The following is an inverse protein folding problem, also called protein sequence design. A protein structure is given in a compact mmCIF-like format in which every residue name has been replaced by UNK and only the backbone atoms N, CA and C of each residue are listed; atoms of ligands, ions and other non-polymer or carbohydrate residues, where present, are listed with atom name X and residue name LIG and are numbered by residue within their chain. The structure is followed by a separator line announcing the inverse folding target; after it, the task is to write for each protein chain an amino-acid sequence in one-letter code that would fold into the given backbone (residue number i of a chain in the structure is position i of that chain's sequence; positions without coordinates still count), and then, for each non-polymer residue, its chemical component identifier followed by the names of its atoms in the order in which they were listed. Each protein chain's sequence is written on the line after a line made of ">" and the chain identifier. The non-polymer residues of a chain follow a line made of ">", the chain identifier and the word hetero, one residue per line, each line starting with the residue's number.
data_IF_402876138943
#
_entry.id   IF_402876138943
#
_cell.length_a   1.000
_cell.length_b   1.000
_cell.length_c   1.000
_cell.angle_alpha   90.00
_cell.angle_beta   90.00
_cell.angle_gamma   90.00
#
_symmetry.space_group_name_H-M   'P 1'
#
loop_
_entity.id
_entity.type
_entity.pdbx_description
1 polymer ?
#
# COMPACT_ATOMS: atom_id res chain seq x y z
N UNK A 1 13.98 0.41 -16.16
CA UNK A 1 14.81 0.77 -16.33
C UNK A 1 15.27 1.06 -17.07
N UNK A 2 16.26 2.09 -17.82
CA UNK A 2 16.66 2.25 -19.12
C UNK A 2 17.87 1.39 -19.67
N UNK A 3 17.97 1.00 -20.48
CA UNK A 3 18.65 -0.33 -21.14
C UNK A 3 19.77 -0.20 -20.47
N UNK A 4 20.48 1.27 -20.84
CA UNK A 4 22.35 1.35 -20.59
C UNK A 4 22.55 1.74 -19.15
N UNK A 5 21.66 1.49 -18.33
CA UNK A 5 22.23 1.46 -17.03
C UNK A 5 22.65 -0.27 -16.40
N UNK A 6 23.06 0.17 -15.54
CA UNK A 6 23.85 -1.41 -15.59
C UNK A 6 23.38 -1.73 -14.21
N UNK A 7 22.60 -3.18 -13.72
CA UNK A 7 22.29 -3.42 -12.62
C UNK A 7 22.70 -3.00 -11.03
N UNK A 8 24.55 -3.11 -11.19
CA UNK A 8 25.15 -2.82 -10.21
C UNK A 8 24.78 -1.12 -9.83
N UNK A 9 24.37 -0.07 -10.73
CA UNK A 9 24.20 0.95 -10.67
C UNK A 9 22.92 0.86 -9.99
N UNK A 10 21.83 0.47 -10.85
CA UNK A 10 20.30 0.24 -10.50
C UNK A 10 20.52 -0.29 -8.84
N UNK A 11 20.87 -1.09 -8.31
CA UNK A 11 21.31 -1.83 -6.87
C UNK A 11 21.57 -0.88 -6.12
N UNK A 12 22.82 -0.61 -6.20
CA UNK A 12 23.07 0.14 -5.31
C UNK A 12 22.31 1.94 -5.34
N UNK A 13 22.07 2.51 -6.06
CA UNK A 13 21.23 3.52 -6.17
C UNK A 13 19.91 3.52 -5.50
N UNK A 14 19.46 2.06 -5.26
CA UNK A 14 18.04 2.01 -5.14
C UNK A 14 18.65 1.83 -3.05
N UNK A 15 19.62 0.98 -3.05
CA UNK A 15 19.91 0.57 -1.50
C UNK A 15 20.19 2.02 -0.78
N UNK A 16 21.23 2.87 -1.85
CA UNK A 16 21.58 4.26 -0.99
C UNK A 16 20.68 5.48 -1.37
N UNK A 17 19.83 5.56 -2.08
CA UNK A 17 19.22 6.22 -2.08
C UNK A 17 17.58 6.70 -1.76
N UNK A 18 17.08 5.02 -1.97
CA UNK A 18 15.87 4.73 -1.48
C UNK A 18 15.57 4.04 -0.13
N UNK A 19 16.36 2.95 0.23
CA UNK A 19 15.91 1.90 1.41
C UNK A 19 16.85 2.61 2.46
N UNK A 20 17.78 2.87 2.66
CA UNK A 20 18.35 3.34 3.66
C UNK A 20 18.13 4.88 3.92
N UNK A 21 17.74 5.66 3.25
CA UNK A 21 17.47 6.94 3.97
C UNK A 21 15.19 6.86 4.28
N UNK A 22 14.76 5.82 3.95
CA UNK A 22 13.43 5.30 4.34
C UNK A 22 13.53 4.27 5.14
N UNK A 23 14.43 3.45 6.17
CA UNK A 23 14.70 2.50 6.54
C UNK A 23 14.25 3.43 8.55
N UNK A 24 13.23 2.81 9.25
CA UNK A 24 13.51 3.69 10.51
C UNK A 24 14.84 3.57 11.50
N UNK A 25 15.69 4.65 11.74
CA UNK A 25 16.60 4.29 12.77
C UNK A 25 16.73 3.29 13.85
N UNK A 26 15.53 3.23 14.02
CA UNK A 26 15.44 2.08 15.69
C UNK A 26 15.39 0.24 15.23
N UNK A 27 15.04 0.34 13.94
CA UNK A 27 14.84 -0.53 13.60
C UNK A 27 16.29 -1.82 13.55
N UNK A 28 16.71 -2.68 13.93
CA UNK A 28 18.06 -3.85 13.61
C UNK A 28 18.02 -3.94 12.47
N UNK A 29 19.00 -3.98 11.38
CA UNK A 29 19.31 -3.50 9.72
C UNK A 29 20.62 -4.57 10.04
N UNK A 30 21.18 -5.56 10.80
CA UNK A 30 22.13 -6.23 10.71
C UNK A 30 21.90 -7.49 10.13
N UNK A 31 20.69 -7.97 10.46
CA UNK A 31 20.44 -9.05 9.04
C UNK A 31 19.64 -8.69 7.91
N UNK A 32 20.11 -7.59 7.13
CA UNK A 32 19.02 -7.40 6.35
C UNK A 32 19.54 -8.02 4.78
N UNK A 33 19.06 -8.90 4.34
CA UNK A 33 18.61 -9.06 2.79
C UNK A 33 18.67 -8.57 1.84
N UNK A 34 19.13 -7.51 1.09
CA UNK A 34 18.86 -6.60 0.04
C UNK A 34 18.52 -7.55 -0.98
N UNK A 35 16.93 -7.51 -1.45
CA UNK A 35 17.16 -8.31 -3.17
C UNK A 35 16.47 -7.12 -3.47
N UNK A 36 17.11 -6.47 -4.61
CA UNK A 36 17.09 -5.74 -5.82
C UNK A 36 17.11 -6.22 -7.15
N UNK A 37 15.79 -5.65 -7.66
CA UNK A 37 15.81 -6.60 -9.53
C UNK A 37 16.17 -8.05 -9.36
N UNK A 38 15.44 -9.02 -8.40
CA UNK A 38 15.73 -10.57 -8.40
C UNK A 38 15.88 -11.14 -9.62
N UNK A 39 14.98 -10.64 -10.12
CA UNK A 39 14.49 -11.57 -11.64
C UNK A 39 15.59 -10.85 -12.65
N UNK A 40 16.34 -9.81 -12.80
CA UNK A 40 17.44 -9.44 -13.42
C UNK A 40 16.94 -7.88 -13.92
N UNK A 41 17.13 -7.87 -15.63
CA UNK A 41 16.75 -6.66 -16.43
C UNK A 41 15.17 -6.40 -16.45
N UNK A 42 15.05 -5.67 -15.96
CA UNK A 42 13.45 -4.49 -16.00
C UNK A 42 13.11 -3.74 -16.79
N UNK A 43 13.61 -3.57 -18.11
CA UNK A 43 13.33 -1.92 -18.92
C UNK A 43 12.43 -2.53 -19.56
N UNK A 44 11.11 -3.32 -19.99
CA UNK A 44 9.85 -3.10 -20.46
C UNK A 44 9.00 -2.85 -18.91
N UNK A 45 8.17 -2.38 -19.30
CA UNK A 45 7.43 -1.92 -18.19
C UNK A 45 6.05 -0.93 -18.32
N UNK A 46 5.01 -0.96 -17.16
CA UNK A 46 3.71 -0.46 -17.59
C UNK A 46 2.67 -1.15 -18.35
N UNK A 47 1.54 -0.37 -19.08
CA UNK A 47 0.95 -1.50 -19.93
C UNK A 47 1.31 -2.06 -21.07
N UNK A 48 2.53 -1.94 -21.42
CA UNK A 48 3.61 -2.95 -22.28
C UNK A 48 3.52 -4.12 -21.63
N UNK A 49 3.94 -4.25 -20.36
CA UNK A 49 4.54 -5.34 -19.60
C UNK A 49 3.34 -5.80 -18.96
N UNK A 50 2.29 -5.73 -18.18
CA UNK A 50 1.55 -6.17 -17.62
C UNK A 50 -0.20 -5.51 -17.93
N UNK A 51 -1.51 -6.14 -17.92
CA UNK A 51 -2.74 -5.29 -18.23
C UNK A 51 -2.70 -4.99 -16.99
N UNK A 52 -3.19 -3.55 -16.76
CA UNK A 52 -3.24 -2.96 -15.61
C UNK A 52 -5.72 -2.44 -15.87
N UNK A 53 -6.35 -3.01 -14.56
CA UNK A 53 -7.59 -2.60 -14.16
C UNK A 53 -7.79 -2.14 -13.17
N UNK A 54 -8.51 -0.95 -12.88
CA UNK A 54 -9.30 -0.14 -11.65
C UNK A 54 -9.97 -1.22 -10.73
N UNK A 55 -9.12 -1.00 -9.31
CA UNK A 55 -9.68 -1.82 -8.18
C UNK A 55 -8.71 -3.26 -7.96
N UNK A 56 -7.41 -3.28 -8.77
CA UNK A 56 -6.64 -4.44 -8.34
C UNK A 56 -5.83 -4.46 -7.55
N UNK A 57 -6.05 -3.41 -6.91
CA UNK A 57 -4.51 -3.22 -5.87
C UNK A 57 -4.99 -2.66 -4.30
N UNK A 58 -6.53 -3.32 -4.20
CA UNK A 58 -7.25 -2.54 -2.76
C UNK A 58 -6.60 -2.91 -1.64
N UNK A 59 -5.55 -4.24 -1.47
CA UNK A 59 -4.84 -4.52 -0.39
C UNK A 59 -3.66 -3.63 0.05
N UNK A 60 -3.07 -2.96 -0.78
CA UNK A 60 -2.05 -2.09 -1.41
C UNK A 60 -2.89 -0.61 -1.09
N UNK A 61 -3.68 -0.37 -1.14
CA UNK A 61 -4.54 0.92 -0.98
C UNK A 61 -4.88 1.13 0.13
N UNK A 62 -4.68 0.04 1.03
CA UNK A 62 -5.47 0.15 2.20
C UNK A 62 -4.33 -0.53 3.59
N UNK A 63 -4.25 -1.45 4.25
CA UNK A 63 -3.75 -2.06 5.38
C UNK A 63 -2.67 -3.27 5.55
N UNK A 64 -2.29 -3.38 3.79
CA UNK A 64 -0.87 -4.04 3.68
C UNK A 64 -0.79 -5.41 4.30
N UNK A 65 -2.22 -6.29 4.34
CA UNK A 65 -2.44 -7.39 4.65
C UNK A 65 -2.92 -7.81 6.59
N UNK A 66 -2.92 -6.16 7.19
CA UNK A 66 -3.04 -6.16 8.32
C UNK A 66 -4.87 -5.72 8.90
N UNK A 67 -5.44 -6.15 9.64
CA UNK A 67 -6.85 -6.33 9.65
C UNK A 67 -7.91 -6.72 8.02
N UNK A 68 -8.70 -6.38 8.27
CA UNK A 68 -9.96 -7.18 7.20
C UNK A 68 -9.99 -5.68 6.50
N UNK A 69 -10.73 -6.85 4.90
CA UNK A 69 -11.32 -5.98 3.88
C UNK A 69 -12.42 -6.11 3.09
N UNK A 70 -12.95 -5.07 3.36
CA UNK A 70 -14.88 -5.69 3.32
C UNK A 70 -14.94 -5.85 1.19
N UNK A 71 -13.98 -5.51 0.59
CA UNK A 71 -14.14 -6.45 -0.77
C UNK A 71 -14.30 -5.05 -1.61
N UNK A 72 -14.68 -3.97 -1.87
CA UNK A 72 -14.59 -2.44 -2.16
C UNK A 72 -13.62 -2.07 -2.61
N UNK A 73 -13.39 -1.70 -3.99
CA UNK A 73 -12.72 -0.94 -4.82
C UNK A 73 -12.70 0.62 -4.62
N UNK A 74 -11.88 1.74 -4.05
CA UNK A 74 -12.27 2.73 -3.99
C UNK A 74 -11.83 3.53 -5.16
N UNK A 75 -10.94 3.29 -6.09
CA UNK A 75 -10.75 4.55 -7.07
C UNK A 75 -11.74 3.81 -8.36
N UNK A 76 -12.36 5.28 -9.52
CA UNK A 76 -13.34 5.12 -10.36
C UNK A 76 -14.96 5.21 -9.26
N UNK A 77 -15.34 5.60 -7.86
CA UNK A 77 -16.11 5.44 -7.27
C UNK A 77 -16.36 7.23 -6.66
N UNK A 78 -17.27 7.91 -7.04
CA UNK A 78 -17.85 9.34 -6.00
C UNK A 78 -18.05 9.12 -4.81
N UNK A 79 -17.93 9.73 -3.90
CA UNK A 79 -18.25 9.84 -2.71
C UNK A 79 -19.72 9.38 -2.47
N UNK A 80 -21.06 8.88 -3.36
CA UNK A 80 -21.59 8.62 -2.35
C UNK A 80 -21.90 7.03 -2.55
N UNK A 81 -20.55 6.33 -2.90
CA UNK A 81 -20.59 4.62 -2.63
C UNK A 81 -19.61 4.41 -1.70
N UNK A 82 -20.60 3.74 -0.92
CA UNK A 82 -19.98 3.44 0.84
C UNK A 82 -18.87 2.57 0.77
N UNK A 83 -18.61 1.83 -0.28
CA UNK A 83 -17.24 1.29 -0.52
C UNK A 83 -15.89 2.21 -0.06
N UNK A 84 -15.72 3.36 -0.60
CA UNK A 84 -14.99 4.33 -0.56
C UNK A 84 -15.03 4.92 0.99
N UNK A 85 -16.23 6.11 1.19
CA UNK A 85 -16.68 7.30 1.73
C UNK A 85 -17.11 6.36 3.42
N UNK A 86 -17.79 4.60 3.63
CA UNK A 86 -17.34 4.43 5.15
C UNK A 86 -16.41 3.78 4.76
N UNK A 87 -15.44 3.28 4.00
CA UNK A 87 -14.07 2.92 4.75
C UNK A 87 -13.19 4.03 5.04
N UNK A 88 -13.58 5.22 4.60
CA UNK A 88 -12.71 6.56 4.83
C UNK A 88 -13.24 6.74 6.07
N UNK A 89 -14.33 6.59 6.24
CA UNK A 89 -15.12 6.82 7.65
C UNK A 89 -14.82 6.18 8.75
N UNK A 90 -14.46 4.17 8.72
CA UNK A 90 -14.18 4.04 9.15
C UNK A 90 -12.82 4.03 9.84
N UNK A 91 -12.16 4.56 8.78
CA UNK A 91 -10.50 4.84 8.98
C UNK A 91 -10.32 5.82 9.89
N UNK A 92 -11.08 7.15 9.97
CA UNK A 92 -11.15 8.02 11.01
C UNK A 92 -11.60 7.71 12.30
N UNK A 93 -12.48 7.36 12.35
CA UNK A 93 -13.25 6.56 13.77
C UNK A 93 -11.53 5.61 14.60
N UNK A 94 -11.29 4.81 13.65
CA UNK A 94 -10.19 3.77 13.91
C UNK A 94 -8.77 4.40 14.81
N UNK A 95 -8.47 6.04 13.52
CA UNK A 95 -7.33 6.60 14.40
C UNK A 95 -7.96 7.29 15.19
N UNK A 96 -8.95 7.64 15.32
CA UNK A 96 -9.24 8.69 16.87
C UNK A 96 -9.37 7.66 17.98
N UNK A 97 -9.68 6.67 17.85
CA UNK A 97 -9.90 5.37 18.81
C UNK A 97 -8.25 5.66 19.26
N UNK A 98 -7.20 5.19 18.35
CA UNK A 98 -5.93 5.04 18.76
C UNK A 98 -5.15 6.26 19.61
N UNK A 99 -5.53 7.25 18.55
CA UNK A 99 -5.02 8.85 19.13
C UNK A 99 -5.79 9.40 20.61
N UNK A 100 -6.37 8.95 20.63
CA UNK A 100 -6.91 9.55 22.08
C UNK A 100 -6.74 8.16 23.32
N UNK A 101 -5.76 7.40 23.01
CA UNK A 101 -5.04 6.38 24.20
C UNK A 101 -6.19 5.32 24.53
N UNK A 102 -7.50 5.14 23.62
CA UNK A 102 -8.44 3.91 24.31
C UNK A 102 -8.33 2.86 23.80
N UNK A 103 -7.21 2.50 22.82
CA UNK A 103 -6.62 1.21 22.63
C UNK A 103 -5.22 1.70 21.81
N UNK A 104 -4.23 1.03 21.86
CA UNK A 104 -3.34 0.55 21.12
C UNK A 104 -3.45 0.34 19.23
N UNK A 105 -4.51 -0.55 19.17
CA UNK A 105 -5.06 -0.99 18.17
C UNK A 105 -6.31 -0.83 18.10
N UNK A 106 -7.00 -0.88 16.80
CA UNK A 106 -8.74 -0.46 16.35
C UNK A 106 -8.98 -1.02 15.10
N UNK A 107 -9.70 -2.17 14.96
CA UNK A 107 -10.72 -2.13 13.35
C UNK A 107 -12.14 -1.78 13.73
N UNK A 108 -12.64 -1.45 12.85
CA UNK A 108 -13.98 -1.23 12.81
C UNK A 108 -14.51 -1.65 11.61
N UNK A 109 -15.37 -2.26 11.61
CA UNK A 109 -16.41 -2.45 10.87
C UNK A 109 -17.74 -2.12 10.59
N UNK A 110 -17.97 -1.29 9.52
CA UNK A 110 -19.38 -0.91 8.78
C UNK A 110 -19.77 -1.84 7.85
N UNK A 111 -21.18 -1.75 7.71
CA UNK A 111 -21.68 -2.46 7.04
C UNK A 111 -23.72 -2.02 7.04
N UNK A 112 -23.74 -1.84 5.45
CA UNK A 112 -24.93 -1.12 4.80
C UNK A 112 -25.81 -1.69 3.61
N UNK A 113 -27.35 -1.74 4.06
CA UNK A 113 -28.24 -2.06 3.57
C UNK A 113 -28.20 -1.08 2.15
N UNK A 114 -28.74 -1.52 0.44
CA UNK A 114 -29.04 -0.53 -0.15
C UNK A 114 -30.06 -0.19 0.20
N UNK A 115 -30.10 1.30 0.03
CA UNK A 115 -31.35 2.72 -0.01
C UNK A 115 -31.56 2.68 1.31
N UNK A 116 -30.76 2.73 2.48
CA UNK A 116 -30.86 2.69 4.13
C UNK A 116 -29.33 3.68 4.32
N UNK A 117 -29.79 5.08 4.61
CA UNK A 117 -29.27 5.44 5.14
C UNK A 117 -28.78 5.95 6.79
#
# INVERSE_FOLDING_TARGET
>A
HDEAVSQATVREGVIEEIIKPVLPAHLDTSGIRFLVNPTGRFVVGGPAGDCGLTGRKIIVDSYGGTGRHGGGAFSGKDPSKVDRSAAYAARYVAKNIVASGLAEVCEVQLAYAIGVA
#
